data_IF_196116275506
#
_entry.id   IF_196116275506
#
_cell.length_a   1.000
_cell.length_b   1.000
_cell.length_c   1.000
_cell.angle_alpha   90.00
_cell.angle_beta   90.00
_cell.angle_gamma   90.00
#
_symmetry.space_group_name_H-M   'P 1'
#
loop_
_entity.id
_entity.type
_entity.pdbx_description
1 polymer ?
#
# COMPACT_ATOMS: atom_id res chain seq x y z
N UNK A 1 3.47 -1.31 -4.70
CA UNK A 1 4.36 -1.06 -3.79
C UNK A 1 4.40 -0.18 -2.67
N UNK A 2 4.93 -0.77 -1.02
CA UNK A 2 5.19 0.99 -0.58
C UNK A 2 6.51 1.79 -0.90
N UNK A 3 6.05 2.73 -0.58
CA UNK A 3 7.48 3.33 -0.56
C UNK A 3 7.90 4.05 0.83
N UNK A 4 9.01 4.51 0.92
CA UNK A 4 9.24 4.81 2.29
C UNK A 4 10.06 6.26 1.43
N UNK A 5 9.51 7.66 2.38
CA UNK A 5 9.45 8.97 2.04
C UNK A 5 10.68 9.56 2.62
N UNK A 6 11.37 10.51 2.36
CA UNK A 6 12.77 10.79 2.72
C UNK A 6 12.70 11.79 4.34
N UNK A 7 11.29 11.87 4.79
CA UNK A 7 10.69 12.52 6.05
C UNK A 7 10.34 11.37 7.06
N UNK A 8 10.74 9.91 6.54
CA UNK A 8 10.35 8.91 7.20
C UNK A 8 8.83 8.07 7.02
N UNK A 9 8.18 9.04 6.35
CA UNK A 9 6.59 8.74 6.23
C UNK A 9 5.99 7.46 4.81
N UNK A 10 5.50 6.77 4.59
CA UNK A 10 5.10 5.83 3.79
C UNK A 10 4.42 5.99 2.45
N UNK A 11 4.48 6.30 1.56
CA UNK A 11 3.25 6.10 0.63
C UNK A 11 3.09 4.76 -0.11
N UNK A 12 1.61 4.61 -1.38
CA UNK A 12 1.40 3.75 -1.96
C UNK A 12 1.61 4.01 -3.02
N UNK A 13 2.64 3.36 -3.69
CA UNK A 13 2.38 3.82 -5.09
C UNK A 13 2.18 2.20 -5.69
N UNK A 14 1.17 1.93 -6.97
CA UNK A 14 0.75 0.97 -7.76
C UNK A 14 1.64 1.40 -8.81
N UNK A 15 2.66 0.45 -8.73
CA UNK A 15 3.72 0.67 -9.81
C UNK A 15 3.72 -0.40 -11.58
N UNK A 16 2.51 -1.37 -11.24
CA UNK A 16 2.06 -1.95 -12.50
C UNK A 16 0.41 -2.31 -12.12
N UNK A 17 -0.03 -2.47 -13.56
CA UNK A 17 -1.75 -3.19 -13.61
C UNK A 17 -2.70 -1.45 -13.44
N UNK A 18 -3.86 -1.87 -13.36
CA UNK A 18 -4.73 -0.57 -13.00
C UNK A 18 -5.58 -0.94 -11.72
N UNK A 19 -5.50 -2.29 -11.06
CA UNK A 19 -6.64 -2.51 -10.06
C UNK A 19 -6.47 -1.70 -8.77
N UNK A 20 -5.09 -1.03 -8.19
CA UNK A 20 -5.51 -0.41 -7.00
C UNK A 20 -5.51 0.93 -6.99
N UNK A 21 -5.64 1.49 -8.32
CA UNK A 21 -5.59 3.20 -8.77
C UNK A 21 -7.18 3.30 -8.67
N UNK A 22 -8.06 2.78 -8.38
CA UNK A 22 -9.31 3.18 -8.04
C UNK A 22 -9.20 3.66 -6.51
N UNK A 23 -8.47 3.41 -5.52
CA UNK A 23 -8.10 3.93 -3.94
C UNK A 23 -7.91 5.15 -4.22
N UNK A 24 -8.76 6.03 -2.77
CA UNK A 24 -8.07 7.45 -2.62
C UNK A 24 -6.59 7.28 -2.43
N UNK A 25 -5.79 8.05 -2.66
CA UNK A 25 -4.55 7.92 -1.87
C UNK A 25 -3.28 7.10 -3.11
N UNK A 26 -3.46 6.20 -3.52
CA UNK A 26 -2.79 5.44 -4.32
C UNK A 26 -1.95 6.22 -5.42
N UNK A 27 -1.18 6.33 -5.21
CA UNK A 27 -0.38 7.15 -6.91
C UNK A 27 0.12 6.27 -8.00
N UNK A 28 -0.37 6.40 -8.82
CA UNK A 28 0.13 5.81 -10.35
C UNK A 28 1.34 5.74 -10.65
N UNK A 29 2.38 4.55 -11.10
CA UNK A 29 3.31 5.08 -11.84
C UNK A 29 3.47 6.30 -13.09
N UNK A 30 4.34 6.66 -13.14
CA UNK A 30 5.11 7.57 -13.87
C UNK A 30 4.05 8.94 -13.54
N UNK A 31 4.40 9.85 -13.19
CA UNK A 31 3.90 11.51 -13.45
C UNK A 31 1.93 11.30 -12.88
N UNK A 32 2.18 10.65 -11.85
CA UNK A 32 0.45 11.05 -11.08
C UNK A 32 0.36 12.30 -10.67
N UNK A 33 0.37 13.50 -11.18
CA UNK A 33 -0.17 14.82 -10.49
C UNK A 33 -1.30 15.27 -10.25
N UNK A 34 -2.24 13.98 -9.84
CA UNK A 34 -3.41 14.77 -10.07
C UNK A 34 -4.15 14.17 -8.63
N UNK A 35 -3.29 12.55 -8.03
CA UNK A 35 -3.60 12.03 -6.99
C UNK A 35 -2.82 12.97 -5.88
N UNK A 36 -3.42 13.06 -4.89
CA UNK A 36 -2.93 13.52 -3.41
C UNK A 36 -2.99 12.33 -2.71
N UNK A 37 -1.43 11.85 -2.57
CA UNK A 37 -1.01 10.69 -2.03
C UNK A 37 -1.56 10.48 -0.39
N UNK A 38 -1.62 9.33 0.01
CA UNK A 38 -1.66 9.25 1.29
C UNK A 38 -0.36 8.81 2.14
N UNK A 39 -0.06 9.06 3.23
CA UNK A 39 0.78 9.29 4.28
C UNK A 39 0.29 8.54 5.18
N UNK A 40 1.45 7.41 5.51
CA UNK A 40 1.24 6.11 6.60
C UNK A 40 2.39 6.74 7.97
N UNK A 41 2.59 6.78 8.98
CA UNK A 41 3.93 7.06 9.95
C UNK A 41 4.67 6.25 9.82
N UNK A 42 4.39 4.70 9.31
CA UNK A 42 5.62 3.66 9.55
C UNK A 42 5.00 2.17 8.14
N UNK A 43 5.91 1.79 7.84
CA UNK A 43 5.78 0.62 7.07
C UNK A 43 4.85 -0.42 7.35
N UNK A 44 4.18 -0.61 8.19
CA UNK A 44 3.58 -1.21 9.70
C UNK A 44 1.95 -1.24 8.99
N UNK A 45 1.50 0.37 8.99
CA UNK A 45 0.16 0.97 8.94
C UNK A 45 0.61 0.95 7.34
N UNK A 46 1.17 1.19 6.46
CA UNK A 46 1.45 1.38 5.07
C UNK A 46 1.05 -0.11 4.26
N UNK A 47 1.40 -1.07 4.81
CA UNK A 47 0.64 -2.20 4.44
C UNK A 47 -0.24 -3.00 4.86
N UNK A 48 -0.93 -2.50 5.97
CA UNK A 48 -2.12 -3.18 6.48
C UNK A 48 -3.41 -2.47 5.72
N UNK A 49 -2.90 -1.19 5.35
CA UNK A 49 -3.35 -0.06 4.13
C UNK A 49 -3.81 -0.81 2.80
N UNK A 50 -2.58 -1.50 2.11
CA UNK A 50 -2.11 -2.18 0.88
C UNK A 50 -3.21 -3.21 0.96
N UNK A 51 -2.70 -4.58 1.98
CA UNK A 51 -3.35 -5.46 2.06
C UNK A 51 -4.99 -5.63 2.20
N UNK A 52 -5.62 -4.51 2.96
CA UNK A 52 -6.82 -3.98 2.98
C UNK A 52 -7.47 -3.62 1.92
N UNK A 53 -6.61 -3.13 0.74
CA UNK A 53 -7.30 -2.60 -0.79
C UNK A 53 -6.99 -3.98 -1.77
N UNK A 54 -5.61 -4.98 -1.51
CA UNK A 54 -5.83 -6.25 -2.05
C UNK A 54 -7.03 -7.15 -2.31
N UNK A 55 -7.54 -7.40 -0.35
CA UNK A 55 -9.06 -8.12 -0.34
C UNK A 55 -9.90 -7.53 -0.89
N UNK A 56 -10.14 -6.38 -0.86
CA UNK A 56 -11.56 -5.46 -1.54
C UNK A 56 -11.36 -5.96 -3.25
N UNK A 57 -10.12 -5.95 -3.39
CA UNK A 57 -9.47 -6.54 -5.23
C UNK A 57 -10.32 -8.28 -5.44
N UNK A 58 -9.57 -8.73 -4.16
CA UNK A 58 -9.40 -10.00 -4.45
C UNK A 58 -9.42 -10.69 -3.19
N UNK A 59 -10.93 -10.86 -2.74
CA UNK A 59 -11.52 -11.65 -1.37
C UNK A 59 -10.84 -13.30 -0.73
N UNK A 60 -10.63 -14.14 -1.87
CA UNK A 60 -10.28 -15.23 -1.84
C UNK A 60 -8.86 -15.51 -1.62
N UNK A 61 -7.98 -14.37 -1.24
CA UNK A 61 -6.23 -14.22 -0.63
C UNK A 61 -6.25 -14.76 0.42
N UNK A 62 -5.04 -15.23 0.43
CA UNK A 62 -5.15 -15.90 2.15
C UNK A 62 -4.05 -15.18 2.95
N UNK A 63 -5.00 -14.88 3.89
CA UNK A 63 -4.59 -14.21 4.84
C UNK A 63 -3.24 -14.59 5.90
N UNK A 64 -2.91 -15.72 5.66
CA UNK A 64 -1.54 -16.44 6.02
C UNK A 64 -0.39 -15.77 5.84
N UNK A 65 -0.32 -15.73 4.36
CA UNK A 65 0.58 -14.81 4.63
C UNK A 65 0.73 -13.26 4.52
N UNK A 66 -0.37 -12.75 4.60
CA UNK A 66 0.00 -11.28 5.52
C UNK A 66 0.39 -11.09 6.41
N UNK A 67 -0.30 -11.98 7.42
CA UNK A 67 0.32 -11.74 8.68
C UNK A 67 1.53 -12.93 9.13
N UNK A 68 1.99 -13.91 8.85
CA UNK A 68 3.21 -14.15 8.52
C UNK A 68 4.72 -12.48 8.30
N UNK A 69 4.28 -12.54 7.11
CA UNK A 69 5.13 -10.84 6.59
C UNK A 69 4.55 -9.94 7.81
N UNK A 70 3.75 -9.41 8.57
CA UNK A 70 3.30 -8.78 9.78
C UNK A 70 3.89 -8.98 11.05
N UNK A 71 4.16 -10.24 11.04
CA UNK A 71 5.03 -10.90 12.55
C UNK A 71 6.65 -10.62 12.21
N UNK A 72 6.89 -10.19 10.76
CA UNK A 72 9.02 -10.24 11.01
C UNK A 72 8.43 -8.24 10.81
N UNK A 73 7.72 -7.43 10.58
CA UNK A 73 8.37 -6.07 11.12
C UNK A 73 7.79 -5.71 12.26
N UNK A 74 8.39 -4.87 13.02
CA UNK A 74 9.15 -4.69 14.43
C UNK A 74 7.56 -3.63 14.51
N UNK A 75 7.13 -3.65 15.81
CA UNK A 75 6.09 -3.35 16.51
C UNK A 75 6.56 -1.53 16.79
#
# INVERSE_FOLDING_TARGET
MVVECKDGRWMIVQEFGEDYGCFEGVLKNESDLITKPAFYPDLRSAAMSVFGMMKQIYPLYDDNLFNEFLSEIPG
#
